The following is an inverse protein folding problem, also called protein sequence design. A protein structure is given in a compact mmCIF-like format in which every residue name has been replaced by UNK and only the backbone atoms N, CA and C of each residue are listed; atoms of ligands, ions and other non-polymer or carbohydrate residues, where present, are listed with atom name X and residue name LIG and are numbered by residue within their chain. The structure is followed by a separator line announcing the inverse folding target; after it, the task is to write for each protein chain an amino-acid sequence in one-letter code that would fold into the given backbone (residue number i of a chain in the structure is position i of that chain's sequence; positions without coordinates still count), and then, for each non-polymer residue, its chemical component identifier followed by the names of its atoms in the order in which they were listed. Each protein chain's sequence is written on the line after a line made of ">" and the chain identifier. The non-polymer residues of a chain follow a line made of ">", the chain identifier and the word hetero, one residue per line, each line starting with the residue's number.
data_IF_281957478491
#
_entry.id   IF_281957478491
#
_cell.length_a   1.000
_cell.length_b   1.000
_cell.length_c   1.000
_cell.angle_alpha   90.00
_cell.angle_beta   90.00
_cell.angle_gamma   90.00
#
_symmetry.space_group_name_H-M   'P 1'
#
loop_
_entity.id
_entity.type
_entity.pdbx_description
1 polymer ?
#
# COMPACT_ATOMS: atom_id res chain seq x y z
N UNK A 1 -6.60 17.46 -9.10
CA UNK A 1 -5.74 16.30 -8.39
C UNK A 1 -5.57 15.21 -9.45
N UNK A 2 -4.80 15.40 -9.69
CA UNK A 2 -4.29 14.32 -11.06
C UNK A 2 -2.99 13.20 -9.71
N UNK A 3 -3.80 12.18 -9.48
CA UNK A 3 -2.95 11.10 -8.66
C UNK A 3 -2.30 10.12 -9.84
N UNK A 4 -0.74 10.01 -9.71
CA UNK A 4 -0.51 8.76 -10.71
C UNK A 4 -0.51 7.57 -9.62
N UNK A 5 -1.21 6.84 -9.63
CA UNK A 5 -1.61 5.62 -8.63
C UNK A 5 -0.95 4.16 -9.08
N UNK A 6 0.13 3.58 -8.79
CA UNK A 6 0.50 2.48 -8.98
C UNK A 6 -0.03 1.23 -7.20
N UNK A 7 -0.08 -0.47 -7.95
CA UNK A 7 -0.61 -0.95 -7.36
C UNK A 7 0.58 -1.86 -6.83
N UNK A 8 1.34 -2.07 -5.50
CA UNK A 8 2.43 -2.75 -4.97
C UNK A 8 2.07 -4.28 -4.69
N UNK A 9 0.47 -3.94 -3.57
CA UNK A 9 -0.13 -5.23 -3.76
C UNK A 9 -1.36 -4.79 -3.02
N UNK A 10 -1.73 -6.34 -3.34
CA UNK A 10 -3.17 -6.84 -2.71
C UNK A 10 -3.19 -8.08 -1.79
N UNK A 11 -3.26 -8.21 -0.62
CA UNK A 11 -3.98 -9.01 0.23
C UNK A 11 -5.21 -9.51 0.51
N UNK A 12 -5.88 -10.11 0.34
CA UNK A 12 -7.24 -10.53 1.01
C UNK A 12 -7.27 -12.26 1.47
N UNK A 13 -7.65 -12.20 2.63
CA UNK A 13 -7.72 -14.03 3.29
C UNK A 13 -9.27 -14.01 3.66
N UNK A 14 -9.73 -15.14 3.29
CA UNK A 14 -11.17 -15.54 3.65
C UNK A 14 -11.16 -16.86 4.30
N UNK A 15 -11.97 -17.68 5.05
CA UNK A 15 -13.89 -17.14 4.79
C UNK A 15 -14.13 -16.89 5.96
N UNK A 16 -13.59 -16.45 7.29
CA UNK A 16 -14.27 -16.26 8.55
C UNK A 16 -14.09 -14.56 8.94
N UNK A 17 -12.95 -13.44 8.78
CA UNK A 17 -12.54 -11.94 8.72
C UNK A 17 -12.37 -12.31 7.26
N UNK A 18 -13.12 -11.18 6.38
CA UNK A 18 -12.93 -10.74 5.40
C UNK A 18 -11.94 -9.43 5.52
N UNK A 19 -10.42 -9.90 5.45
CA UNK A 19 -9.60 -9.23 5.71
C UNK A 19 -8.59 -8.98 4.36
N UNK A 20 -9.37 -7.49 3.79
CA UNK A 20 -8.20 -7.12 2.55
C UNK A 20 -8.00 -5.53 2.74
N UNK A 21 -6.31 -6.15 2.69
CA UNK A 21 -5.76 -4.87 2.63
C UNK A 21 -4.84 -4.36 1.12
N UNK A 22 -4.81 -3.15 0.61
CA UNK A 22 -4.60 -2.58 -0.49
C UNK A 22 -3.13 -1.74 -0.02
N UNK A 23 -1.99 -1.77 -0.97
CA UNK A 23 -1.01 -0.92 -0.58
C UNK A 23 -0.78 -0.54 -2.23
N UNK A 24 -0.23 0.41 -2.55
CA UNK A 24 -0.32 1.66 -3.45
C UNK A 24 0.87 2.70 -3.14
N UNK A 25 1.65 2.80 -4.04
CA UNK A 25 2.35 4.07 -4.35
C UNK A 25 1.37 5.10 -5.46
N UNK A 26 1.24 6.31 -4.68
CA UNK A 26 0.90 7.57 -4.99
C UNK A 26 1.82 8.56 -5.18
N UNK A 27 1.71 8.77 -6.28
CA UNK A 27 2.72 10.03 -6.62
C UNK A 27 1.30 11.37 -7.21
N UNK A 28 0.83 12.47 -5.57
CA UNK A 28 0.47 13.83 -5.85
C UNK A 28 1.55 14.53 -6.75
N UNK A 29 0.26 14.77 -8.29
CA UNK A 29 1.24 15.82 -8.83
C UNK A 29 1.09 17.38 -8.54
N UNK A 30 0.24 17.67 -7.83
CA UNK A 30 -0.18 19.23 -7.28
C UNK A 30 0.78 19.58 -6.25
N UNK A 31 1.09 18.62 -5.28
CA UNK A 31 1.66 18.78 -3.92
C UNK A 31 3.36 18.00 -4.29
N UNK A 32 3.40 17.48 -5.18
CA UNK A 32 4.76 16.79 -5.92
C UNK A 32 4.88 15.91 -5.00
N UNK A 33 4.01 15.24 -3.86
CA UNK A 33 4.60 13.84 -2.65
C UNK A 33 4.52 12.75 -3.32
N UNK A 34 5.27 11.94 -3.05
CA UNK A 34 5.51 10.52 -3.34
C UNK A 34 5.01 9.94 -1.87
N UNK A 35 4.71 8.80 -1.72
CA UNK A 35 4.07 8.03 -0.50
C UNK A 35 3.29 6.92 -0.82
N UNK A 36 3.28 5.86 0.27
CA UNK A 36 3.07 4.76 -0.16
C UNK A 36 0.88 5.06 0.94
N UNK A 37 0.24 4.43 0.24
CA UNK A 37 -1.49 4.35 0.67
C UNK A 37 -1.39 2.97 1.42
N UNK A 38 -2.13 3.00 2.22
CA UNK A 38 -2.33 1.68 2.74
C UNK A 38 -4.15 1.62 3.12
N UNK A 39 -4.80 0.83 2.59
CA UNK A 39 -6.58 0.80 2.79
C UNK A 39 -6.41 -0.65 3.14
N UNK A 40 -7.21 -0.71 4.34
CA UNK A 40 -7.38 -1.59 5.22
C UNK A 40 -9.04 -2.14 5.11
N UNK A 41 -9.57 -2.94 4.87
CA UNK A 41 -10.99 -3.47 5.21
C UNK A 41 -11.36 -4.97 5.87
N UNK A 42 -11.37 -4.98 6.98
CA UNK A 42 -11.28 -6.14 7.62
C UNK A 42 -12.92 -6.28 8.74
N UNK A 43 -13.63 -7.05 7.99
CA UNK A 43 -15.32 -7.28 8.06
C UNK A 43 -15.27 -8.82 9.24
N UNK A 44 -15.85 -8.77 10.04
CA UNK A 44 -16.34 -9.68 11.05
C UNK A 44 -17.44 -10.29 10.30
N UNK A 45 -17.73 -11.39 10.03
CA UNK A 45 -18.86 -11.97 9.99
C UNK A 45 -19.54 -12.91 10.21
N UNK A 46 -18.93 -12.89 11.57
CA UNK A 46 -19.89 -13.72 13.12
C UNK A 46 -20.27 -12.93 14.31
N UNK A 47 -19.64 -11.86 14.54
CA UNK A 47 -19.77 -10.97 15.49
C UNK A 47 -20.42 -9.37 15.23
N UNK A 48 -21.76 -8.77 15.29
CA UNK A 48 -22.18 -7.77 16.11
C UNK A 48 -21.52 -6.80 15.07
N UNK A 49 -21.31 -7.05 13.81
CA UNK A 49 -21.08 -5.83 12.98
C UNK A 49 -20.05 -4.82 12.84
N UNK A 50 -18.99 -5.02 13.88
CA UNK A 50 -17.71 -4.13 13.90
C UNK A 50 -16.98 -4.37 12.28
N UNK A 51 -17.36 -3.41 11.30
CA UNK A 51 -16.17 -3.46 10.00
C UNK A 51 -14.93 -2.85 10.70
N UNK A 52 -14.01 -3.04 10.91
CA UNK A 52 -12.89 -2.02 10.73
C UNK A 52 -12.09 -1.70 9.31
N UNK A 53 -12.21 -0.73 9.26
CA UNK A 53 -12.10 -0.19 7.76
C UNK A 53 -11.30 1.16 8.00
N UNK A 54 -10.06 1.48 6.89
CA UNK A 54 -9.35 2.45 7.04
C UNK A 54 -8.43 2.82 6.30
N UNK A 55 -7.82 3.73 6.11
CA UNK A 55 -6.85 4.26 4.72
C UNK A 55 -5.69 5.53 5.68
N UNK A 56 -4.59 4.60 5.53
CA UNK A 56 -3.24 5.51 5.73
C UNK A 56 -2.09 6.16 4.55
N UNK A 57 -1.58 6.95 4.79
CA UNK A 57 -0.19 7.30 4.21
C UNK A 57 0.37 7.50 4.66
N UNK A 58 1.65 6.44 4.40
CA UNK A 58 3.13 6.44 4.68
C UNK A 58 4.02 7.35 3.99
N UNK A 59 5.10 7.55 4.68
CA UNK A 59 6.20 8.09 3.54
C UNK A 59 7.21 6.92 3.34
N UNK A 60 7.60 7.03 2.10
CA UNK A 60 8.49 5.87 1.81
C UNK A 60 9.36 5.33 2.58
N UNK A 61 10.09 5.82 3.51
CA UNK A 61 11.02 5.01 4.59
C UNK A 61 10.19 4.56 4.89
N UNK A 62 8.96 5.04 6.18
CA UNK A 62 8.23 4.34 7.08
C UNK A 62 7.92 3.31 6.75
N UNK A 63 7.45 2.92 5.45
CA UNK A 63 6.95 1.92 4.68
C UNK A 63 8.10 1.02 4.77
N UNK A 64 8.74 1.13 4.24
CA UNK A 64 10.59 0.22 4.23
C UNK A 64 10.73 -0.06 5.19
N UNK A 65 10.91 0.47 6.02
CA UNK A 65 10.90 0.00 7.59
C UNK A 65 9.58 -0.46 8.48
N UNK A 66 9.04 -0.94 7.87
CA UNK A 66 7.79 -1.48 8.58
C UNK A 66 8.80 -3.40 8.11
N UNK A 67 8.47 -3.93 9.29
CA UNK A 67 9.11 -5.10 9.40
C UNK A 67 8.47 -5.70 8.31
N UNK A 68 9.24 -6.78 7.85
CA UNK A 68 8.71 -7.75 6.98
C UNK A 68 9.13 -7.23 5.39
N UNK A 69 9.62 -8.53 5.10
CA UNK A 69 10.02 -7.90 3.29
C UNK A 69 8.77 -8.26 2.34
N UNK A 70 7.79 -7.86 2.33
CA UNK A 70 6.59 -8.35 1.81
C UNK A 70 6.50 -8.20 0.11
N UNK A 71 5.73 -8.68 -0.86
CA UNK A 71 5.83 -8.13 -2.19
C UNK A 71 5.97 -6.84 -2.28
N UNK A 72 4.92 -5.92 -1.65
CA UNK A 72 4.89 -4.69 -1.97
C UNK A 72 6.12 -3.96 -1.65
N UNK A 73 6.86 -4.43 -0.48
CA UNK A 73 8.52 -3.79 -0.16
C UNK A 73 9.43 -4.42 -1.12
N UNK A 74 9.34 -5.79 -1.90
CA UNK A 74 10.16 -5.81 -3.21
C UNK A 74 9.88 -5.13 -4.57
N UNK A 75 8.56 -4.77 -4.72
CA UNK A 75 8.13 -4.00 -6.02
C UNK A 75 8.50 -2.85 -5.45
N UNK A 76 8.22 -2.10 -4.58
CA UNK A 76 8.73 -0.49 -4.48
C UNK A 76 10.47 -0.62 -4.62
N UNK A 77 10.90 -1.10 -4.17
CA UNK A 77 12.30 -1.55 -4.21
C UNK A 77 12.91 -1.66 -5.48
N UNK A 78 12.52 -2.17 -6.66
CA UNK A 78 12.51 -3.01 -7.90
C UNK A 78 11.87 -1.35 -8.68
N UNK A 79 11.41 -0.50 -8.13
CA UNK A 79 10.99 0.95 -8.75
C UNK A 79 11.79 1.71 -8.70
N UNK A 80 12.51 1.73 -7.47
CA UNK A 80 13.32 3.19 -6.80
C UNK A 80 14.55 2.91 -7.65
N UNK A 81 14.89 1.61 -7.78
CA UNK A 81 16.06 0.84 -8.36
C UNK A 81 16.17 1.10 -10.37
N UNK A 82 15.01 0.97 -10.62
CA UNK A 82 14.68 1.17 -11.60
C UNK A 82 14.75 2.89 -12.28
N UNK A 83 14.04 3.82 -11.07
CA UNK A 83 14.37 5.56 -11.64
C UNK A 83 15.51 5.72 -11.16
N UNK A 84 16.65 5.21 -10.10
CA UNK A 84 17.92 5.33 -10.31
C UNK A 84 18.86 4.59 -11.41
N UNK A 85 18.31 4.09 -11.90
CA UNK A 85 19.23 2.94 -12.94
C UNK A 85 19.93 4.70 -14.19
N UNK A 86 20.96 4.73 -14.34
CA UNK A 86 21.68 5.49 -15.51
C UNK A 86 20.99 5.69 -16.81
N UNK A 87 20.59 5.55 -17.38
CA UNK A 87 20.18 5.66 -19.15
C UNK A 87 21.68 5.68 -19.81
N UNK A 88 22.28 4.12 -19.49
CA UNK A 88 23.46 3.71 -20.04
C UNK A 88 22.86 3.69 -21.61
#
# INVERSE_FOLDING_TARGET
>A
MALLVRELQRSAKGPVENVEDWWRLVFDTDTKRLYVEHEWKHTDVRGAGRSNQGKEQLEIPEYLLQAGQTTGHRELWRLIRTLFAEAH
#
